data_IF_722714603296
#
_entry.id   IF_722714603296
#
_cell.length_a   1.000
_cell.length_b   1.000
_cell.length_c   1.000
_cell.angle_alpha   90.00
_cell.angle_beta   90.00
_cell.angle_gamma   90.00
#
_symmetry.space_group_name_H-M   'P 1'
#
loop_
_entity.id
_entity.type
_entity.pdbx_description
1 polymer ?
#
# COMPACT_ATOMS: atom_id res chain seq x y z
N UNK A 1 5.95 -18.88 -18.47
CA UNK A 1 5.49 -18.78 -17.02
C UNK A 1 4.62 -17.20 -17.47
N UNK A 2 3.48 -16.93 -16.77
CA UNK A 2 2.62 -15.68 -16.98
C UNK A 2 3.20 -14.23 -16.42
N UNK A 3 2.45 -13.20 -16.01
CA UNK A 3 3.06 -11.79 -15.84
C UNK A 3 3.10 -11.92 -14.19
N UNK A 4 1.50 -13.23 -14.05
CA UNK A 4 1.07 -12.79 -12.51
C UNK A 4 2.44 -14.01 -11.53
N UNK A 5 2.58 -14.69 -12.58
CA UNK A 5 3.43 -15.83 -11.91
C UNK A 5 5.38 -15.53 -11.41
N UNK A 6 5.49 -14.36 -12.66
CA UNK A 6 6.42 -13.69 -12.48
C UNK A 6 6.65 -12.38 -11.33
N UNK A 7 5.64 -11.92 -10.97
CA UNK A 7 5.42 -10.81 -9.98
C UNK A 7 5.40 -11.58 -8.77
N UNK A 8 5.05 -12.65 -8.73
CA UNK A 8 4.76 -13.48 -7.26
C UNK A 8 6.14 -13.68 -6.98
N UNK A 9 6.69 -14.22 -7.75
CA UNK A 9 8.10 -14.59 -7.42
C UNK A 9 9.29 -13.78 -6.99
N UNK A 10 9.05 -12.24 -7.28
CA UNK A 10 9.61 -11.36 -7.43
C UNK A 10 9.44 -10.58 -5.79
N UNK A 11 7.72 -10.67 -5.46
CA UNK A 11 6.87 -10.71 -4.45
C UNK A 11 7.72 -11.72 -3.03
N UNK A 12 8.34 -12.89 -3.12
CA UNK A 12 8.23 -14.08 -2.59
C UNK A 12 9.54 -13.28 -2.24
N UNK A 13 10.58 -12.98 -2.99
CA UNK A 13 12.27 -12.82 -2.84
C UNK A 13 12.68 -11.69 -2.06
N UNK A 14 11.72 -10.82 -2.73
CA UNK A 14 12.20 -9.37 -2.90
C UNK A 14 11.00 -8.53 -2.12
N UNK A 15 10.41 -8.69 -1.57
CA UNK A 15 8.78 -8.16 -1.01
C UNK A 15 7.93 -7.07 -1.89
N UNK A 16 6.82 -7.33 -1.83
CA UNK A 16 6.12 -6.29 -2.54
C UNK A 16 5.98 -4.57 -2.81
N UNK A 17 6.86 -4.12 -1.85
CA UNK A 17 7.29 -2.93 -2.34
C UNK A 17 8.33 -3.02 -3.97
N UNK A 18 9.22 -3.59 -3.37
CA UNK A 18 9.89 -4.03 -4.94
C UNK A 18 9.31 -4.52 -5.75
N UNK A 19 8.51 -5.25 -5.88
CA UNK A 19 7.66 -5.78 -7.04
C UNK A 19 6.92 -4.47 -7.44
N UNK A 20 5.80 -3.73 -6.71
CA UNK A 20 5.37 -2.77 -7.34
C UNK A 20 6.62 -1.34 -7.79
N UNK A 21 7.80 -1.45 -6.89
CA UNK A 21 8.56 -0.36 -8.11
C UNK A 21 8.88 -1.12 -9.83
N UNK A 22 8.98 -2.19 -9.43
CA UNK A 22 9.41 -2.98 -10.72
C UNK A 22 8.33 -2.81 -11.99
N UNK A 23 7.21 -2.90 -11.28
CA UNK A 23 5.71 -2.92 -12.13
C UNK A 23 5.31 -1.49 -12.65
N UNK A 24 5.33 -0.35 -11.37
CA UNK A 24 4.88 0.96 -11.92
C UNK A 24 5.85 1.98 -11.72
N UNK A 25 7.04 1.85 -11.55
CA UNK A 25 8.19 2.65 -10.76
C UNK A 25 7.69 3.16 -9.42
N UNK A 26 8.73 4.31 -9.42
CA UNK A 26 8.29 5.11 -8.10
C UNK A 26 8.03 6.28 -8.20
N UNK A 27 6.80 6.94 -6.97
CA UNK A 27 6.52 7.72 -6.91
C UNK A 27 5.18 7.77 -7.63
N UNK A 28 4.12 6.94 -7.75
CA UNK A 28 3.02 6.43 -9.01
C UNK A 28 2.02 6.01 -7.59
N UNK A 29 0.90 7.09 -7.64
CA UNK A 29 -0.40 6.47 -6.27
C UNK A 29 -1.17 5.72 -7.29
N UNK A 30 -1.49 4.53 -5.93
CA UNK A 30 -1.80 3.17 -6.38
C UNK A 30 -3.19 3.07 -6.14
N UNK A 31 -3.94 2.17 -6.49
CA UNK A 31 -5.60 1.97 -5.99
C UNK A 31 -4.72 0.61 -5.10
N UNK A 32 -5.23 0.71 -3.51
CA UNK A 32 -4.71 -0.58 -3.32
C UNK A 32 -5.94 -1.72 -2.67
N UNK A 33 -6.00 -2.99 -3.62
CA UNK A 33 -6.90 -3.73 -2.46
C UNK A 33 -6.72 -4.21 -1.42
N UNK A 34 -7.87 -4.24 -0.34
CA UNK A 34 -8.07 -4.13 0.97
C UNK A 34 -9.32 -5.58 1.62
N UNK A 35 -8.85 -5.56 2.76
CA UNK A 35 -10.17 -6.26 3.54
C UNK A 35 -10.57 -5.32 4.95
N UNK A 36 -11.59 -5.17 5.36
CA UNK A 36 -11.65 -3.85 6.46
C UNK A 36 -11.19 -4.85 7.49
N UNK A 37 -11.27 -6.20 7.53
CA UNK A 37 -10.98 -6.69 8.86
C UNK A 37 -9.35 -6.72 9.02
N UNK A 38 -8.36 -6.62 8.12
CA UNK A 38 -7.41 -6.00 8.76
C UNK A 38 -7.04 -5.28 8.47
N UNK A 39 -7.68 -4.19 8.25
CA UNK A 39 -7.53 -2.48 8.44
C UNK A 39 -7.84 -1.95 9.76
N UNK A 40 -8.81 -2.64 10.41
CA UNK A 40 -9.38 -2.13 11.77
C UNK A 40 -8.36 -2.19 12.77
N UNK A 41 -7.13 -1.40 12.42
CA UNK A 41 -6.07 -1.49 13.47
C UNK A 41 -5.75 0.01 13.28
N UNK A 42 -4.59 0.43 14.01
CA UNK A 42 -3.84 1.86 14.73
C UNK A 42 -2.88 1.43 13.25
N UNK A 43 -2.86 2.64 12.78
CA UNK A 43 -1.37 3.57 12.10
C UNK A 43 -0.13 3.00 12.56
N UNK A 44 -0.14 2.56 13.48
CA UNK A 44 1.17 2.37 14.65
C UNK A 44 1.40 1.17 14.09
N UNK A 45 0.95 -0.10 13.27
CA UNK A 45 1.40 -1.20 12.84
C UNK A 45 1.90 -0.80 11.79
N UNK A 46 1.84 0.21 11.19
CA UNK A 46 2.81 0.43 9.74
C UNK A 46 3.87 0.94 9.90
N UNK A 47 4.67 1.27 11.37
CA UNK A 47 6.33 1.66 11.68
C UNK A 47 6.60 2.95 10.22
N UNK A 48 5.69 4.14 10.39
CA UNK A 48 6.13 4.89 9.59
C UNK A 48 6.87 5.95 10.37
N UNK A 49 7.50 6.76 9.71
CA UNK A 49 8.36 7.69 10.48
C UNK A 49 7.82 8.79 11.05
N UNK A 50 8.13 9.20 12.17
CA UNK A 50 7.61 10.11 13.16
C UNK A 50 6.79 11.69 12.59
N UNK A 51 7.54 11.74 11.73
CA UNK A 51 7.11 12.91 10.37
C UNK A 51 5.76 12.28 9.84
N UNK A 52 5.55 11.42 9.11
CA UNK A 52 4.63 10.95 8.64
C UNK A 52 3.26 10.74 9.81
N UNK A 53 3.91 9.55 10.74
CA UNK A 53 2.93 9.58 11.68
C UNK A 53 2.22 10.53 12.43
N UNK A 54 3.04 11.55 12.86
CA UNK A 54 2.62 12.81 12.96
C UNK A 54 1.56 13.52 12.24
N UNK A 55 1.67 13.50 11.10
CA UNK A 55 0.85 14.58 10.10
C UNK A 55 -0.36 13.62 9.81
N UNK A 56 -0.30 12.48 10.01
CA UNK A 56 -1.96 11.81 9.49
C UNK A 56 -2.56 11.90 10.79
N UNK A 57 -1.84 11.67 12.20
CA UNK A 57 -2.62 12.10 13.55
C UNK A 57 -2.91 13.37 14.04
N UNK A 58 -2.30 14.52 13.32
CA UNK A 58 -2.57 15.81 13.36
C UNK A 58 -4.11 15.91 12.85
N UNK A 59 -4.60 15.27 11.20
CA UNK A 59 -5.95 15.45 10.56
C UNK A 59 -6.78 14.14 10.96
N UNK A 60 -6.19 13.85 12.11
CA UNK A 60 -7.26 12.52 12.45
C UNK A 60 -7.35 11.28 11.62
N UNK A 61 -6.15 11.11 11.56
CA UNK A 61 -6.30 9.83 10.69
C UNK A 61 -5.69 8.75 11.71
N UNK A 62 -6.32 7.72 12.34
CA UNK A 62 -5.73 7.21 13.29
C UNK A 62 -5.70 5.74 12.74
N UNK A 63 -6.35 5.40 11.92
CA UNK A 63 -6.50 3.41 11.65
C UNK A 63 -6.17 3.48 9.95
N UNK A 64 -5.28 2.38 9.63
CA UNK A 64 -5.21 2.02 8.30
C UNK A 64 -6.37 2.07 7.21
N UNK A 65 -7.37 1.58 7.80
CA UNK A 65 -8.39 1.85 7.19
C UNK A 65 -8.87 3.28 6.80
N UNK A 66 -8.73 4.32 7.43
CA UNK A 66 -8.80 5.97 6.91
C UNK A 66 -7.62 6.12 6.48
N UNK A 67 -6.43 5.73 6.65
CA UNK A 67 -5.11 5.65 5.28
C UNK A 67 -5.74 5.31 4.19
N UNK A 68 -6.35 4.47 4.01
CA UNK A 68 -6.54 3.98 2.41
C UNK A 68 -7.52 4.57 2.09
N UNK A 69 -8.45 4.91 2.87
CA UNK A 69 -9.77 5.81 2.15
C UNK A 69 -9.22 6.81 1.95
N UNK A 70 -7.92 7.54 2.38
CA UNK A 70 -7.87 8.92 1.92
C UNK A 70 -6.74 8.51 0.74
N UNK A 71 -5.97 7.79 0.64
CA UNK A 71 -5.18 7.36 -0.88
C UNK A 71 -6.39 7.29 -1.96
N UNK A 72 -7.15 6.27 -1.40
CA UNK A 72 -8.21 6.38 -2.80
C UNK A 72 -8.91 7.53 -3.46
N UNK A 73 -9.24 8.77 -1.94
CA UNK A 73 -9.53 9.94 -2.57
C UNK A 73 -8.67 10.56 -2.98
N UNK A 74 -7.09 10.35 -3.16
CA UNK A 74 -6.13 11.02 -3.50
C UNK A 74 -5.87 12.31 -3.03
N UNK A 75 -6.56 12.25 -1.59
CA UNK A 75 -6.64 13.20 -0.80
C UNK A 75 -5.22 13.49 0.60
N UNK A 76 -4.12 12.27 0.09
CA UNK A 76 -3.02 12.42 0.50
C UNK A 76 -2.31 14.40 0.26
N UNK A 77 -2.55 14.86 -0.49
CA UNK A 77 -1.95 15.78 -1.07
C UNK A 77 -2.21 16.92 -0.35
N UNK A 78 -3.68 17.38 0.02
CA UNK A 78 -4.13 18.32 0.73
C UNK A 78 -3.45 18.17 2.41
N UNK A 79 -3.29 16.92 2.86
CA UNK A 79 -2.54 16.83 4.16
C UNK A 79 -1.09 17.94 4.35
N UNK A 80 -1.66 18.89 5.52
CA UNK A 80 -0.64 19.89 5.73
C UNK A 80 0.60 18.97 6.43
N UNK A 81 1.74 19.89 6.13
CA UNK A 81 3.41 18.89 6.85
C UNK A 81 3.66 17.61 6.19
N UNK A 82 3.05 17.05 4.83
CA UNK A 82 3.19 15.90 4.20
C UNK A 82 3.65 16.02 3.19
N UNK A 83 4.53 16.05 3.13
CA UNK A 83 5.64 15.62 1.76
C UNK A 83 5.76 14.76 1.01
N UNK A 84 6.29 14.77 -0.53
CA UNK A 84 6.02 13.70 -1.38
C UNK A 84 6.54 12.73 -0.94
N UNK A 85 7.24 12.64 0.23
CA UNK A 85 8.59 11.50 0.13
C UNK A 85 7.47 10.91 1.52
N UNK A 86 6.93 11.89 2.52
CA UNK A 86 6.20 10.90 3.36
C UNK A 86 4.66 10.29 2.43
N UNK A 87 4.08 10.77 1.60
CA UNK A 87 3.52 10.21 0.80
C UNK A 87 3.29 8.75 0.66
N UNK A 88 4.76 8.98 -0.46
CA UNK A 88 4.98 7.69 -0.66
C UNK A 88 5.46 6.58 0.05
N UNK A 89 6.08 7.01 1.13
CA UNK A 89 6.18 6.25 2.58
C UNK A 89 4.93 5.63 2.65
N UNK A 90 4.14 6.50 3.25
CA UNK A 90 2.38 5.87 3.41
C UNK A 90 2.16 4.63 2.69
N UNK A 91 1.77 5.16 1.55
CA UNK A 91 1.33 3.98 0.32
C UNK A 91 2.23 2.98 0.20
N UNK A 92 3.40 2.59 0.55
CA UNK A 92 4.24 1.45 0.44
C UNK A 92 3.91 0.64 2.10
N UNK A 93 4.04 1.62 3.06
CA UNK A 93 4.08 1.05 4.26
C UNK A 93 2.33 0.15 4.14
N UNK A 94 1.55 1.05 4.07
CA UNK A 94 0.02 0.37 3.70
C UNK A 94 0.41 -1.10 2.61
N UNK A 95 0.59 -1.10 1.55
CA UNK A 95 0.74 -2.29 1.43
C UNK A 95 1.46 -3.29 1.52
N UNK A 96 2.88 -3.20 2.33
CA UNK A 96 3.73 -4.03 2.68
C UNK A 96 2.64 -4.77 3.55
N UNK A 97 2.26 -4.24 4.72
CA UNK A 97 1.12 -4.69 5.70
C UNK A 97 0.11 -5.47 5.42
N UNK A 98 -0.14 -5.13 4.31
CA UNK A 98 -1.71 -5.88 4.01
C UNK A 98 -1.21 -7.11 3.26
N UNK A 99 0.31 -7.03 2.75
CA UNK A 99 0.58 -8.14 1.75
C UNK A 99 0.76 -9.07 3.18
N UNK A 100 1.53 -8.51 3.88
CA UNK A 100 2.43 -9.24 4.97
C UNK A 100 1.28 -10.50 5.69
N UNK A 101 -0.06 -9.38 6.29
CA UNK A 101 -0.96 -10.25 6.75
C UNK A 101 -1.85 -11.52 6.04
N UNK A 102 -1.12 -11.98 4.44
CA UNK A 102 -1.96 -12.60 3.56
C UNK A 102 -1.30 -14.20 3.52
N UNK A 103 -2.04 -15.25 3.82
CA UNK A 103 -1.87 -16.73 3.34
C UNK A 103 -1.10 -16.61 1.84
N UNK A 104 -0.34 -17.59 1.67
CA UNK A 104 0.59 -17.66 0.30
C UNK A 104 -1.05 -17.90 -0.95
N UNK A 105 -1.82 -18.51 -1.31
CA UNK A 105 -3.34 -18.05 -1.81
C UNK A 105 -3.54 -16.96 -1.81
N UNK A 106 -3.85 -16.23 -0.91
CA UNK A 106 -4.75 -14.78 -0.73
C UNK A 106 -3.29 -13.76 -1.21
N UNK A 107 -2.41 -13.92 -1.33
CA UNK A 107 -0.93 -13.30 -1.61
C UNK A 107 -1.27 -13.25 -3.66
N UNK A 108 -1.05 -14.20 -3.99
CA UNK A 108 -1.65 -14.25 -5.15
C UNK A 108 -3.18 -13.86 -5.84
N UNK A 109 -4.02 -13.71 -4.79
CA UNK A 109 -4.97 -13.02 -5.52
C UNK A 109 -4.72 -11.77 -5.12
N UNK A 110 -4.32 -11.26 -4.21
CA UNK A 110 -3.91 -9.81 -3.62
C UNK A 110 -3.38 -8.92 -5.05
N UNK A 111 -1.91 -9.73 -5.45
CA UNK A 111 -1.49 -9.13 -6.70
C UNK A 111 -1.98 -9.33 -7.92
N UNK A 112 -3.03 -10.06 -8.03
CA UNK A 112 -4.11 -9.91 -9.60
C UNK A 112 -5.06 -8.93 -9.31
N UNK A 113 -5.07 -8.94 -7.84
CA UNK A 113 -6.65 -7.43 -7.87
C UNK A 113 -5.66 -6.33 -7.89
N UNK A 114 -4.18 -6.13 -7.45
CA UNK A 114 -3.46 -4.86 -7.36
C UNK A 114 -3.44 -4.86 -8.61
N UNK A 115 -3.34 -5.22 -9.72
CA UNK A 115 -3.02 -5.42 -11.18
C UNK A 115 -4.43 -4.40 -12.01
N UNK A 116 -5.13 -5.73 -11.76
CA UNK A 116 -6.36 -4.87 -11.94
C UNK A 116 -7.37 -3.53 -11.83
N UNK A 117 -6.76 -3.71 -10.37
CA UNK A 117 -7.55 -2.37 -9.89
C UNK A 117 -6.62 -1.08 -10.40
N UNK A 118 -5.35 -1.34 -11.22
CA UNK A 118 -4.78 -0.22 -11.43
C UNK A 118 -4.27 -0.34 -12.89
N UNK A 119 -5.52 -1.28 -13.33
CA UNK A 119 -5.94 -1.34 -14.99
C UNK A 119 -4.81 -1.59 -15.64
N UNK A 120 -3.44 -2.81 -15.32
CA UNK A 120 -2.51 -3.34 -16.09
C UNK A 120 -3.20 -4.96 -16.51
N UNK A 121 -3.05 -5.21 -17.49
CA UNK A 121 -3.58 -5.91 -18.41
C UNK A 121 -2.45 -7.39 -18.12
N UNK A 122 -3.36 -8.18 -17.98
CA UNK A 122 -2.56 -9.61 -17.83
C UNK A 122 -2.40 -10.34 -18.63
#
# INVERSE_FOLDING_TARGET
>A
MDALTKLCTIADRNGIVETVRVMFGSGVRLDIPYSEKLCDVSIDVLNLSVRASNSLKRNSIMTVLQVIGVIERNELDPIRNMGKKSKQEVQLKVLDFLYACLSSAEKQAFLRNLLVKNKVEL
#
